data_IF_209694463516
#
_entry.id   IF_209694463516
#
_cell.length_a   1.000
_cell.length_b   1.000
_cell.length_c   1.000
_cell.angle_alpha   90.00
_cell.angle_beta   90.00
_cell.angle_gamma   90.00
#
_symmetry.space_group_name_H-M   'P 1'
#
loop_
_entity.id
_entity.type
_entity.pdbx_description
1 polymer ?
#
# COMPACT_ATOMS: atom_id res chain seq x y z
N UNK A 1 74.13 38.78 16.04
CA UNK A 1 73.10 39.34 17.38
C UNK A 1 71.99 38.31 16.83
N UNK A 2 71.52 37.21 17.50
CA UNK A 2 69.75 36.61 17.56
C UNK A 2 69.58 36.22 16.32
N UNK A 3 68.35 35.10 16.40
CA UNK A 3 68.49 33.61 17.31
C UNK A 3 67.78 32.71 16.66
N UNK A 4 68.14 31.71 16.50
CA UNK A 4 67.47 30.42 17.03
C UNK A 4 65.67 30.81 17.15
N UNK A 5 64.98 29.96 16.51
CA UNK A 5 63.89 29.41 17.36
C UNK A 5 62.81 28.56 15.78
N UNK A 6 62.68 27.50 15.75
CA UNK A 6 61.82 26.61 15.28
C UNK A 6 62.68 24.87 14.75
N UNK A 7 62.51 24.47 15.59
CA UNK A 7 62.58 22.96 16.01
C UNK A 7 61.97 22.60 17.01
N UNK A 8 60.42 22.31 16.95
CA UNK A 8 59.64 21.92 17.94
C UNK A 8 58.43 21.19 17.80
N UNK A 9 58.23 21.10 16.12
CA UNK A 9 56.78 21.12 15.64
C UNK A 9 56.58 20.11 14.81
N UNK A 10 57.52 18.76 15.02
CA UNK A 10 57.22 17.46 14.30
C UNK A 10 56.95 16.45 15.06
N UNK A 11 57.15 16.41 16.59
CA UNK A 11 56.68 15.63 17.74
C UNK A 11 55.03 15.75 17.81
N UNK A 12 54.58 16.58 18.17
CA UNK A 12 52.84 16.90 18.35
C UNK A 12 51.85 16.50 16.99
N UNK A 13 52.90 16.63 15.60
CA UNK A 13 51.73 15.97 14.28
C UNK A 13 51.88 14.52 14.23
N UNK A 14 52.91 13.59 14.66
CA UNK A 14 52.85 11.97 15.21
C UNK A 14 51.82 11.79 16.06
N UNK A 15 51.60 12.24 17.41
CA UNK A 15 50.79 12.18 18.17
C UNK A 15 48.98 12.45 17.62
N UNK A 16 49.16 13.10 17.21
CA UNK A 16 47.67 13.81 16.92
C UNK A 16 47.18 12.32 15.61
N UNK A 17 48.32 12.11 14.70
CA UNK A 17 47.93 10.93 14.03
C UNK A 17 47.40 9.71 13.94
N UNK A 18 48.27 9.28 15.47
CA UNK A 18 47.97 8.04 16.52
C UNK A 18 46.82 7.91 16.99
N UNK A 19 46.31 9.03 17.54
CA UNK A 19 45.47 9.22 18.49
C UNK A 19 43.71 8.97 17.08
N UNK A 20 44.00 9.93 15.88
CA UNK A 20 42.83 9.42 15.19
C UNK A 20 42.88 8.38 14.80
N UNK A 21 43.83 7.74 14.54
CA UNK A 21 43.97 6.05 14.05
C UNK A 21 43.18 4.83 14.98
N UNK A 22 43.82 5.28 16.28
CA UNK A 22 43.10 4.76 17.62
C UNK A 22 41.31 4.83 17.64
N UNK A 23 41.07 5.85 17.61
CA UNK A 23 39.60 6.47 17.60
C UNK A 23 38.95 5.64 16.48
N UNK A 24 39.38 5.41 15.12
CA UNK A 24 39.32 4.76 14.21
C UNK A 24 38.71 3.57 13.98
N UNK A 25 39.98 2.75 14.83
CA UNK A 25 39.66 1.09 15.05
C UNK A 25 39.05 0.60 16.73
N UNK A 26 38.63 1.84 17.60
CA UNK A 26 37.73 1.57 18.51
C UNK A 26 36.59 1.60 18.65
N UNK A 27 35.59 1.69 17.31
CA UNK A 27 33.68 1.99 17.33
C UNK A 27 33.53 1.28 16.25
N UNK A 28 33.99 -0.55 15.63
CA UNK A 28 33.27 -1.10 15.02
C UNK A 28 33.15 -2.23 15.91
N UNK A 29 32.68 -2.24 17.19
CA UNK A 29 32.41 -2.93 17.72
C UNK A 29 30.65 -3.30 17.00
N UNK A 30 30.81 -3.72 15.76
CA UNK A 30 29.40 -4.37 15.50
C UNK A 30 28.77 -5.35 16.64
N UNK A 31 28.10 -4.17 17.25
CA UNK A 31 26.89 -5.35 17.90
C UNK A 31 26.24 -5.92 17.10
N UNK A 32 26.44 -7.15 17.38
CA UNK A 32 25.77 -8.43 17.17
C UNK A 32 24.18 -8.11 17.46
N UNK A 33 23.51 -6.51 16.76
CA UNK A 33 22.04 -6.83 16.57
C UNK A 33 21.79 -7.71 16.38
N UNK A 34 21.13 -8.74 17.25
CA UNK A 34 20.31 -9.95 16.80
C UNK A 34 19.17 -9.86 15.15
N UNK A 35 19.61 -10.25 14.34
CA UNK A 35 18.85 -9.92 13.24
C UNK A 35 17.61 -10.60 13.37
N UNK A 36 16.44 -9.68 13.62
CA UNK A 36 15.74 -10.02 14.44
C UNK A 36 14.92 -8.91 13.11
N UNK A 37 13.89 -9.96 12.40
CA UNK A 37 12.90 -8.98 10.89
C UNK A 37 11.13 -9.49 11.39
N UNK A 38 10.58 -9.04 11.02
CA UNK A 38 9.16 -9.58 10.79
C UNK A 38 8.87 -9.84 9.52
N UNK A 39 8.41 -10.80 9.66
CA UNK A 39 8.08 -11.51 8.61
C UNK A 39 6.44 -12.35 8.17
N UNK A 40 5.87 -11.88 6.92
CA UNK A 40 5.00 -12.42 6.92
C UNK A 40 4.39 -13.61 7.23
N UNK A 41 3.41 -14.11 8.34
CA UNK A 41 2.96 -15.58 8.48
C UNK A 41 2.24 -16.05 7.81
N UNK A 42 0.72 -15.77 7.65
CA UNK A 42 -0.51 -15.74 6.99
C UNK A 42 -1.52 -14.74 6.88
N UNK A 43 -2.66 -14.63 6.18
CA UNK A 43 -3.73 -14.61 6.05
C UNK A 43 -4.98 -14.97 6.48
N UNK A 44 -5.70 -14.25 7.07
CA UNK A 44 -6.87 -14.95 7.98
C UNK A 44 -8.13 -14.14 6.95
N UNK A 45 -8.90 -14.10 6.35
CA UNK A 45 -10.17 -13.82 5.98
C UNK A 45 -11.25 -13.71 7.09
N UNK A 46 -12.07 -12.45 7.34
CA UNK A 46 -12.73 -12.52 8.28
C UNK A 46 -14.02 -13.21 8.14
N UNK A 47 -14.89 -13.75 9.05
CA UNK A 47 -16.69 -14.91 8.88
C UNK A 47 -16.99 -13.72 7.67
N UNK A 48 -17.08 -12.29 7.41
CA UNK A 48 -17.81 -11.99 6.46
C UNK A 48 -17.26 -12.13 5.38
N UNK A 49 -16.19 -11.79 5.11
CA UNK A 49 -15.29 -12.10 3.97
C UNK A 49 -15.47 -13.52 3.22
N UNK A 50 -15.38 -14.52 4.50
CA UNK A 50 -15.23 -15.85 4.24
C UNK A 50 -16.74 -16.23 3.72
N UNK A 51 -18.08 -15.45 4.17
CA UNK A 51 -19.57 -15.66 3.51
C UNK A 51 -19.34 -14.86 2.09
N UNK A 52 -19.02 -14.30 2.04
CA UNK A 52 -18.95 -14.03 0.62
C UNK A 52 -18.08 -14.61 -0.53
N UNK A 53 -16.78 -15.25 -0.03
CA UNK A 53 -16.26 -15.71 -0.79
C UNK A 53 -17.13 -17.41 -1.22
N UNK A 54 -17.41 -17.99 -0.22
CA UNK A 54 -18.03 -19.23 -0.07
C UNK A 54 -19.20 -19.34 -1.01
N UNK A 55 -20.34 -18.56 -0.94
CA UNK A 55 -21.20 -17.99 -1.57
C UNK A 55 -21.16 -17.20 -3.01
N UNK A 56 -19.52 -16.74 -3.18
CA UNK A 56 -19.54 -15.87 -4.72
C UNK A 56 -20.60 -16.44 -5.98
N UNK A 57 -20.20 -17.47 -6.13
CA UNK A 57 -21.00 -17.78 -7.27
C UNK A 57 -22.51 -17.94 -7.78
N UNK A 58 -23.60 -17.81 -6.33
CA UNK A 58 -24.31 -17.88 -6.16
C UNK A 58 -24.38 -16.60 -6.05
N UNK A 59 -23.80 -15.35 -5.69
CA UNK A 59 -24.10 -14.24 -5.19
C UNK A 59 -23.63 -13.20 -6.05
N UNK A 60 -22.72 -13.33 -7.35
CA UNK A 60 -22.73 -12.59 -8.53
C UNK A 60 -23.40 -11.69 -9.27
N UNK A 61 -24.48 -12.24 -9.57
CA UNK A 61 -25.63 -11.74 -9.81
C UNK A 61 -27.04 -11.24 -8.99
N UNK A 62 -26.57 -10.70 -7.27
CA UNK A 62 -27.15 -10.55 -6.49
C UNK A 62 -26.53 -9.63 -5.70
N UNK A 63 -25.31 -9.25 -5.87
CA UNK A 63 -24.35 -8.49 -5.44
C UNK A 63 -25.33 -7.04 -4.52
N UNK A 64 -26.40 -6.35 -5.24
CA UNK A 64 -26.50 -5.05 -4.84
C UNK A 64 -27.97 -5.45 -3.46
N UNK A 65 -28.65 -6.87 -4.11
CA UNK A 65 -30.07 -7.47 -3.35
C UNK A 65 -29.40 -7.77 -1.66
N UNK A 66 -28.01 -8.95 -1.95
CA UNK A 66 -27.62 -9.15 -0.93
C UNK A 66 -26.63 -8.16 0.17
N UNK A 67 -26.36 -7.08 -0.40
CA UNK A 67 -25.82 -6.23 0.52
C UNK A 67 -26.65 -5.21 0.70
N UNK A 68 -28.09 -5.00 0.62
CA UNK A 68 -29.54 -4.68 0.84
C UNK A 68 -29.93 -5.59 2.27
N UNK A 69 -29.76 -6.33 2.45
CA UNK A 69 -30.31 -7.01 3.57
C UNK A 69 -29.65 -6.46 4.96
N UNK A 70 -30.74 -6.31 6.01
CA UNK A 70 -30.25 -5.22 7.03
C UNK A 70 -28.79 -5.83 7.68
N UNK A 71 -28.40 -6.72 7.53
CA UNK A 71 -27.12 -7.51 8.74
C UNK A 71 -26.06 -6.86 7.72
N UNK A 72 -26.12 -7.33 6.34
CA UNK A 72 -25.38 -6.74 5.75
C UNK A 72 -24.92 -5.05 5.38
N UNK A 73 -25.73 -4.01 5.09
CA UNK A 73 -25.69 -2.69 5.44
C UNK A 73 -25.32 -2.39 6.66
N UNK A 74 -25.82 -2.97 7.74
CA UNK A 74 -25.24 -2.83 8.92
C UNK A 74 -23.86 -2.97 9.27
N UNK A 75 -23.56 -4.15 8.85
CA UNK A 75 -22.10 -4.39 8.42
C UNK A 75 -21.03 -3.36 8.23
N UNK A 76 -21.56 -3.39 6.85
CA UNK A 76 -21.07 -2.09 5.78
C UNK A 76 -20.89 -0.70 6.53
N UNK A 77 -21.63 -0.19 7.34
CA UNK A 77 -22.13 0.83 7.89
C UNK A 77 -21.07 1.10 9.31
N UNK A 78 -20.89 -0.31 9.98
CA UNK A 78 -19.97 -0.09 10.73
C UNK A 78 -18.44 0.05 10.59
N UNK A 79 -18.16 -0.89 9.57
CA UNK A 79 -16.73 -0.92 9.21
C UNK A 79 -16.54 0.51 8.55
N UNK A 80 -17.75 1.05 7.60
CA UNK A 80 -16.98 2.15 6.62
C UNK A 80 -16.84 3.12 8.09
N UNK A 81 -17.39 3.22 8.76
CA UNK A 81 -17.32 4.61 10.47
C UNK A 81 -16.22 3.94 10.98
N UNK A 82 -15.64 2.76 11.04
CA UNK A 82 -14.44 2.56 11.54
C UNK A 82 -13.12 3.05 11.41
N UNK A 83 -13.18 2.25 9.62
CA UNK A 83 -12.54 2.70 8.82
C UNK A 83 -12.13 4.43 8.52
N UNK A 84 -13.34 5.01 8.63
CA UNK A 84 -12.83 6.94 8.39
C UNK A 84 -12.51 7.33 9.62
N UNK A 85 -12.58 6.56 10.80
CA UNK A 85 -12.58 7.16 12.09
C UNK A 85 -11.12 7.03 11.89
N UNK A 86 -10.64 5.76 12.06
CA UNK A 86 -8.83 5.07 11.74
C UNK A 86 -8.33 6.05 10.70
N UNK A 87 -9.04 6.38 9.55
CA UNK A 87 -7.56 7.12 8.72
C UNK A 87 -7.60 8.50 9.36
N UNK A 88 -8.64 9.43 10.47
CA UNK A 88 -8.50 10.89 10.87
C UNK A 88 -7.33 10.61 11.64
N UNK A 89 -7.23 9.46 12.60
CA UNK A 89 -6.02 9.73 13.33
C UNK A 89 -5.30 8.24 13.35
N UNK A 90 -3.98 8.63 12.84
CA UNK A 90 -2.92 7.37 12.66
C UNK A 90 -2.94 7.02 14.37
N UNK A 91 -3.30 7.27 15.27
CA UNK A 91 -3.66 7.05 16.81
C UNK A 91 -4.90 6.47 17.14
N UNK A 92 -5.59 5.79 17.52
CA UNK A 92 -7.08 5.73 18.44
C UNK A 92 -6.45 4.27 19.37
N UNK A 93 -5.66 4.25 20.37
CA UNK A 93 -5.19 3.59 21.56
C UNK A 93 -6.50 2.38 22.32
N UNK A 94 -7.90 3.20 21.60
CA UNK A 94 -8.76 2.52 22.08
C UNK A 94 -9.69 2.26 21.42
N UNK A 95 -10.23 1.03 20.81
CA UNK A 95 -10.94 0.19 20.39
C UNK A 95 -10.43 -0.66 19.51
N UNK A 96 -9.75 -1.88 19.70
CA UNK A 96 -9.23 -2.99 19.48
C UNK A 96 -10.37 -3.83 19.94
N UNK A 97 -12.00 -3.94 19.76
CA UNK A 97 -12.74 -4.74 20.09
C UNK A 97 -13.37 -6.32 19.48
N UNK A 98 -13.07 -7.17 19.77
CA UNK A 98 -13.15 -8.39 19.42
C UNK A 98 -14.59 -8.38 18.57
N UNK A 99 -15.52 -7.19 18.32
CA UNK A 99 -16.54 -7.56 17.62
C UNK A 99 -15.63 -7.27 15.90
N UNK A 100 -15.18 -6.93 16.10
CA UNK A 100 -14.39 -6.14 14.38
C UNK A 100 -13.48 -7.41 13.90
N UNK A 101 -13.28 -8.17 14.61
CA UNK A 101 -12.73 -9.62 14.19
C UNK A 101 -13.77 -10.08 13.12
N UNK A 102 -15.22 -10.07 13.11
CA UNK A 102 -16.04 -10.88 12.40
C UNK A 102 -16.39 -10.00 11.39
N UNK A 103 -16.05 -8.36 11.08
CA UNK A 103 -15.81 -7.79 10.46
C UNK A 103 -14.29 -7.92 9.12
N UNK A 104 -13.45 -7.56 9.88
CA UNK A 104 -12.35 -7.31 9.01
C UNK A 104 -11.19 -8.52 8.93
N UNK A 105 -10.83 -8.31 7.71
CA UNK A 105 -9.26 -9.69 7.76
C UNK A 105 -8.43 -9.29 8.21
N UNK A 106 -7.43 -10.33 8.39
CA UNK A 106 -6.42 -10.14 9.16
C UNK A 106 -5.19 -10.34 8.52
N UNK A 107 -3.82 -9.47 8.54
CA UNK A 107 -2.32 -10.10 7.87
C UNK A 107 -1.63 -10.15 9.40
N UNK A 108 -1.15 -11.75 8.98
CA UNK A 108 -0.28 -11.70 10.38
C UNK A 108 1.08 -11.98 9.96
N UNK A 109 1.90 -11.40 11.19
CA UNK A 109 3.52 -11.18 10.80
C UNK A 109 4.11 -12.03 11.96
N UNK A 110 5.18 -12.61 12.14
CA UNK A 110 5.93 -13.11 12.79
C UNK A 110 7.22 -12.41 13.26
N UNK A 111 7.62 -12.31 14.09
CA UNK A 111 9.08 -11.87 14.95
C UNK A 111 9.98 -13.31 14.55
N UNK A 112 11.07 -13.32 13.98
CA UNK A 112 11.85 -13.79 13.94
C UNK A 112 13.14 -13.28 14.31
N UNK A 113 14.26 -14.06 15.24
CA UNK A 113 15.42 -13.57 15.37
C UNK A 113 16.48 -14.92 15.24
N UNK A 114 17.50 -14.43 14.60
CA UNK A 114 18.95 -15.36 14.19
C UNK A 114 19.30 -16.50 15.17
N UNK A 115 19.39 -16.03 16.41
CA UNK A 115 20.36 -16.17 17.71
C UNK A 115 19.54 -15.88 18.81
N UNK A 116 18.00 -15.45 18.75
CA UNK A 116 17.64 -15.67 20.58
C UNK A 116 16.61 -16.74 20.79
N UNK A 117 16.60 -17.28 21.69
CA UNK A 117 15.67 -17.82 22.35
C UNK A 117 14.41 -17.31 22.74
N UNK A 118 14.32 -15.80 22.43
CA UNK A 118 12.60 -15.45 22.26
C UNK A 118 12.00 -16.56 21.76
N UNK A 119 10.93 -15.90 22.09
CA UNK A 119 9.38 -17.15 21.88
C UNK A 119 9.04 -16.35 20.92
N UNK A 120 8.60 -16.83 19.78
CA UNK A 120 7.97 -16.02 18.29
C UNK A 120 6.96 -15.55 18.87
N UNK A 121 7.38 -14.24 18.53
CA UNK A 121 6.15 -13.23 18.74
C UNK A 121 5.20 -13.63 17.24
N UNK A 122 3.99 -13.30 17.40
CA UNK A 122 2.69 -13.39 16.21
C UNK A 122 1.83 -11.71 16.79
N UNK A 123 1.98 -11.20 15.59
CA UNK A 123 1.29 -10.07 15.65
C UNK A 123 0.49 -9.52 14.33
N UNK A 124 -1.29 -9.04 14.43
CA UNK A 124 -2.05 -9.19 13.22
C UNK A 124 -2.37 -7.63 12.90
N UNK A 125 -2.43 -7.73 11.96
CA UNK A 125 -2.80 -6.26 11.57
C UNK A 125 -4.33 -6.41 10.72
N UNK A 126 -5.04 -5.22 10.88
CA UNK A 126 -6.55 -5.61 9.87
C UNK A 126 -6.36 -4.99 8.59
N UNK A 127 -7.23 -5.91 7.67
CA UNK A 127 -7.29 -4.91 6.28
C UNK A 127 -8.45 -5.03 5.93
N UNK A 128 -9.24 -4.04 4.86
CA UNK A 128 -10.79 -4.35 5.04
C UNK A 128 -11.09 -5.36 4.55
N UNK A 129 -12.44 -6.43 4.49
CA UNK A 129 -12.79 -7.63 3.75
C UNK A 129 -13.39 -7.53 2.52
N UNK A 130 -12.92 -8.52 1.69
CA UNK A 130 -13.09 -8.48 0.25
C UNK A 130 -15.01 -8.95 0.43
N UNK A 131 -15.43 -8.03 0.10
CA UNK A 131 -17.25 -8.38 0.34
C UNK A 131 -17.84 -8.10 -1.06
N UNK A 132 -18.53 -7.76 -1.57
CA UNK A 132 -19.60 -7.09 -2.47
C UNK A 132 -19.19 -7.11 -3.56
N UNK A 133 -18.96 -6.07 -4.76
CA UNK A 133 -18.15 -5.92 -5.60
C UNK A 133 -16.65 -5.61 -5.57
N UNK A 134 -16.38 -5.76 -4.27
CA UNK A 134 -14.93 -5.91 -3.75
C UNK A 134 -14.29 -3.91 -3.79
N UNK A 135 -15.28 -3.11 -3.28
CA UNK A 135 -15.32 -2.04 -3.23
C UNK A 135 -16.09 -1.37 -2.37
N UNK A 136 -16.31 0.05 -2.37
CA UNK A 136 -16.83 0.56 -0.73
C UNK A 136 -18.25 0.52 -1.19
N UNK A 137 -18.92 -0.68 0.08
CA UNK A 137 -19.97 -0.80 -0.06
C UNK A 137 -21.36 -0.29 -0.34
N UNK A 138 -21.23 0.74 0.34
CA UNK A 138 -22.51 1.60 0.71
C UNK A 138 -22.50 2.54 -0.41
N UNK A 139 -21.84 2.16 -1.61
CA UNK A 139 -22.16 3.57 -2.87
C UNK A 139 -22.55 3.26 -4.42
N UNK A 140 -22.16 1.68 -4.61
CA UNK A 140 -22.35 1.56 -6.04
C UNK A 140 -24.28 0.84 -6.04
N UNK A 141 -24.61 0.52 -5.04
CA UNK A 141 -26.05 -0.08 -4.43
C UNK A 141 -26.30 1.15 -3.96
N UNK A 142 -28.11 1.23 -4.53
CA UNK A 142 -29.06 2.12 -4.10
C UNK A 142 -29.73 1.78 -2.86
N UNK A 143 -29.48 2.50 -1.78
CA UNK A 143 -30.06 2.44 -0.35
C UNK A 143 -30.80 3.81 0.33
N UNK A 144 -31.95 3.30 1.20
CA UNK A 144 -33.12 4.61 1.26
C UNK A 144 -32.19 5.32 2.65
N UNK A 145 -31.81 4.11 3.62
CA UNK A 145 -31.65 5.01 5.05
C UNK A 145 -30.11 4.58 5.24
N UNK A 146 -29.35 5.34 4.73
CA UNK A 146 -27.99 5.35 5.41
C UNK A 146 -27.70 6.64 6.06
N UNK A 147 -27.02 6.73 6.63
CA UNK A 147 -26.62 8.06 7.55
C UNK A 147 -25.98 8.85 6.62
N UNK A 148 -26.14 10.33 7.13
CA UNK A 148 -25.74 11.73 5.96
C UNK A 148 -24.48 11.79 6.28
N UNK A 149 -23.70 11.41 7.18
CA UNK A 149 -22.06 11.17 6.87
C UNK A 149 -21.58 9.91 5.93
N UNK A 150 -22.48 8.98 5.59
CA UNK A 150 -21.45 8.18 4.93
C UNK A 150 -22.02 8.42 3.11
N UNK A 151 -23.31 9.04 2.71
CA UNK A 151 -23.76 9.36 1.72
C UNK A 151 -23.05 9.75 1.39
N UNK A 152 -22.32 9.69 0.12
CA UNK A 152 -21.87 10.30 -1.34
C UNK A 152 -22.84 9.97 -2.72
N UNK A 153 -22.42 11.06 -3.17
CA UNK A 153 -23.12 11.24 -5.25
C UNK A 153 -22.07 11.79 -6.32
N UNK A 154 -22.67 11.54 -7.05
CA UNK A 154 -22.11 11.68 -8.25
C UNK A 154 -20.55 10.65 -9.06
N UNK A 155 -20.24 11.46 -9.34
CA UNK A 155 -18.92 10.23 -9.76
C UNK A 155 -17.61 10.02 -8.47
N UNK A 156 -17.89 10.26 -7.36
CA UNK A 156 -17.40 10.24 -6.11
C UNK A 156 -17.61 9.05 -6.09
N UNK A 157 -18.99 8.65 -5.97
CA UNK A 157 -19.48 6.95 -5.41
C UNK A 157 -18.48 6.21 -6.20
N UNK A 158 -18.92 5.86 -7.59
CA UNK A 158 -17.66 4.83 -8.16
C UNK A 158 -16.20 4.72 -7.62
N UNK A 159 -16.14 5.76 -7.48
CA UNK A 159 -14.19 5.77 -7.39
C UNK A 159 -14.46 6.06 -5.84
N UNK A 160 -15.08 5.87 -5.04
CA UNK A 160 -14.59 5.98 -3.50
C UNK A 160 -13.57 5.26 -3.10
N UNK A 161 -12.36 5.78 -2.29
CA UNK A 161 -11.25 5.03 -1.60
C UNK A 161 -11.62 5.03 -0.36
N UNK A 162 -12.68 5.47 0.36
CA UNK A 162 -12.79 5.38 1.82
C UNK A 162 -12.84 3.94 2.51
N UNK A 163 -12.81 2.99 1.68
CA UNK A 163 -13.42 1.78 2.21
C UNK A 163 -11.58 0.72 2.08
N UNK A 164 -10.78 1.74 2.12
CA UNK A 164 -9.04 0.78 2.29
C UNK A 164 -9.04 1.09 3.16
N UNK A 165 -8.13 0.03 4.05
CA UNK A 165 -7.80 0.23 5.16
C UNK A 165 -6.23 0.27 4.85
N UNK A 166 -5.79 0.91 4.41
CA UNK A 166 -4.19 1.14 4.51
C UNK A 166 -2.74 0.41 5.93
N UNK A 167 -2.05 -0.40 5.22
CA UNK A 167 -1.07 -0.43 6.44
C UNK A 167 -0.75 0.60 7.43
N UNK A 168 -0.49 1.97 7.00
CA UNK A 168 -0.35 3.65 7.85
C UNK A 168 -1.21 3.52 8.60
N UNK A 169 -2.13 3.49 8.71
CA UNK A 169 -3.83 3.47 9.08
C UNK A 169 -4.17 2.72 10.50
N UNK A 170 -3.86 1.15 9.64
CA UNK A 170 -3.99 -0.06 10.03
C UNK A 170 -3.99 -0.81 11.40
N UNK A 171 -4.88 -0.66 12.25
CA UNK A 171 -4.64 -1.04 13.84
C UNK A 171 -3.87 -2.43 13.76
N UNK A 172 -2.85 -2.47 14.38
CA UNK A 172 -2.51 -4.10 14.81
C UNK A 172 -2.32 -4.31 16.41
N UNK A 173 -2.45 -5.50 16.48
CA UNK A 173 -2.09 -5.83 18.17
C UNK A 173 -0.94 -6.08 18.24
N UNK A 174 -0.54 -5.80 19.90
CA UNK A 174 0.42 -6.38 20.41
C UNK A 174 1.63 -5.14 20.29
N UNK A 175 1.83 -3.96 20.74
CA UNK A 175 3.35 -3.64 20.94
C UNK A 175 2.71 -2.52 22.13
N UNK A 176 3.25 -2.73 23.52
CA UNK A 176 3.14 -1.85 24.47
C UNK A 176 4.06 -1.07 24.16
N UNK A 177 3.57 0.17 23.48
CA UNK A 177 4.23 1.42 22.90
C UNK A 177 3.56 3.04 23.57
N UNK A 178 4.38 3.39 23.77
CA UNK A 178 4.23 4.47 24.99
C UNK A 178 4.33 6.15 24.02
N UNK A 179 3.97 5.85 22.19
CA UNK A 179 4.04 6.51 21.24
C UNK A 179 3.62 6.09 20.05
N UNK A 180 3.32 6.72 19.21
CA UNK A 180 2.65 6.62 18.05
C UNK A 180 3.93 5.95 17.04
N UNK A 181 3.72 4.69 16.77
CA UNK A 181 4.50 3.97 15.80
C UNK A 181 3.45 3.25 15.08
N UNK A 182 3.57 3.51 13.62
CA UNK A 182 3.43 2.61 12.49
C UNK A 182 3.89 1.12 12.74
N UNK A 183 3.35 0.35 11.88
CA UNK A 183 3.65 -1.07 12.50
C UNK A 183 4.94 -1.33 12.03
N UNK A 184 5.82 -1.79 12.50
CA UNK A 184 7.53 -1.57 12.90
C UNK A 184 7.93 -2.76 11.63
N UNK A 185 6.83 -3.68 11.22
CA UNK A 185 7.23 -4.37 9.52
C UNK A 185 7.00 -3.06 8.53
N UNK A 186 6.56 -2.11 8.30
CA UNK A 186 6.39 -0.89 7.41
C UNK A 186 7.70 -0.08 7.47
N UNK A 187 8.38 -0.09 8.32
CA UNK A 187 9.17 1.22 9.10
C UNK A 187 10.38 0.74 9.63
N UNK A 188 11.13 0.33 9.10
CA UNK A 188 12.73 -0.30 9.07
C UNK A 188 13.48 1.24 8.96
N UNK A 189 14.57 1.44 9.87
CA UNK A 189 15.68 1.77 10.04
C UNK A 189 16.23 2.23 8.99
N UNK A 190 16.45 3.30 7.79
CA UNK A 190 16.67 2.81 6.83
C UNK A 190 15.94 2.76 5.28
N UNK A 191 14.78 2.42 5.15
CA UNK A 191 14.12 1.96 4.46
C UNK A 191 13.35 3.17 3.90
N UNK A 192 12.64 3.10 2.47
CA UNK A 192 12.13 3.92 1.37
C UNK A 192 10.62 3.18 1.73
N UNK A 193 9.98 4.81 1.04
CA UNK A 193 8.57 4.39 1.22
C UNK A 193 8.45 4.83 -0.40
N UNK A 194 8.07 3.69 -1.09
CA UNK A 194 8.07 3.75 -2.87
C UNK A 194 6.88 3.75 -3.45
N UNK A 195 6.43 4.53 -4.11
CA UNK A 195 4.85 4.39 -5.17
C UNK A 195 5.15 3.75 -6.68
N UNK A 196 4.80 2.65 -6.95
CA UNK A 196 4.69 2.66 -8.85
C UNK A 196 3.03 2.44 -9.03
N UNK A 197 2.97 3.81 -9.59
CA UNK A 197 1.77 3.97 -10.10
C UNK A 197 1.93 3.32 -11.56
N UNK A 198 1.84 2.26 -12.57
CA UNK A 198 1.61 1.49 -13.68
C UNK A 198 0.38 2.11 -14.29
N UNK A 199 0.16 3.09 -14.87
CA UNK A 199 -0.80 3.79 -15.77
C UNK A 199 -1.24 5.20 -14.82
N UNK A 200 -0.94 5.80 -14.85
CA UNK A 200 -0.78 7.46 -14.18
C UNK A 200 -1.29 8.38 -14.26
N UNK A 201 -1.55 8.39 -15.51
CA UNK A 201 -2.19 8.93 -16.06
C UNK A 201 -1.61 10.73 -15.80
N UNK A 202 -2.21 11.80 -15.77
CA UNK A 202 -1.87 13.07 -15.73
C UNK A 202 -2.60 13.18 -13.73
N UNK A 203 -1.45 14.25 -13.11
CA UNK A 203 -1.37 13.90 -11.77
C UNK A 203 -2.38 14.57 -11.10
N UNK A 204 -3.08 15.73 -11.78
CA UNK A 204 -4.29 16.47 -11.90
C UNK A 204 -5.67 16.19 -12.52
N UNK A 205 -5.36 14.99 -13.49
CA UNK A 205 -6.58 14.62 -14.19
C UNK A 205 -6.27 15.45 -15.67
N UNK A 206 -7.16 14.73 -16.14
CA UNK A 206 -7.42 15.54 -17.84
C UNK A 206 -7.91 16.59 -17.60
N UNK A 207 -7.37 17.71 -17.88
CA UNK A 207 -7.92 19.18 -17.67
C UNK A 207 -9.29 19.50 -17.55
N UNK A 208 -9.28 19.07 -16.54
CA UNK A 208 -10.94 19.58 -15.61
C UNK A 208 -10.41 20.10 -13.72
N UNK A 209 -10.55 21.31 -13.70
CA UNK A 209 -9.91 22.07 -12.57
C UNK A 209 -11.20 21.28 -11.64
N UNK A 210 -12.86 20.81 -12.15
CA UNK A 210 -13.01 19.98 -11.20
C UNK A 210 -12.79 18.68 -11.06
N UNK A 211 -11.71 17.94 -11.63
CA UNK A 211 -11.66 16.69 -10.90
C UNK A 211 -10.89 16.34 -9.62
N UNK A 212 -11.91 15.73 -9.09
CA UNK A 212 -11.67 15.10 -8.31
C UNK A 212 -10.49 14.59 -7.70
N UNK A 213 -9.97 14.84 -7.04
CA UNK A 213 -8.17 13.76 -6.67
C UNK A 213 -8.48 12.43 -6.31
N UNK A 214 -9.55 11.92 -5.50
CA UNK A 214 -10.06 10.49 -5.56
C UNK A 214 -10.25 10.16 -7.19
N UNK A 215 -10.40 10.52 -7.93
CA UNK A 215 -10.36 9.94 -9.78
C UNK A 215 -8.99 9.42 -9.41
N UNK A 216 -7.71 9.91 -9.69
CA UNK A 216 -6.66 9.95 -9.51
C UNK A 216 -5.31 9.13 -8.83
N UNK A 217 -4.81 8.43 -9.95
CA UNK A 217 -4.06 7.32 -8.63
C UNK A 217 -2.73 8.24 -8.06
N UNK A 218 -1.36 8.62 -8.67
CA UNK A 218 -0.70 9.31 -7.75
C UNK A 218 -1.37 10.55 -6.81
N UNK A 219 -1.87 11.06 -7.03
CA UNK A 219 -2.45 12.67 -6.19
C UNK A 219 -3.27 11.94 -5.50
N UNK A 220 -4.02 10.94 -5.50
CA UNK A 220 -4.61 10.18 -4.39
C UNK A 220 -3.38 9.70 -2.96
N UNK A 221 -2.64 8.84 -3.84
CA UNK A 221 -1.56 8.40 -2.23
C UNK A 221 -0.74 9.52 -1.94
N UNK A 222 -0.33 10.60 -2.83
CA UNK A 222 0.06 11.71 -2.39
C UNK A 222 -0.79 12.29 -1.24
N UNK A 223 -1.63 12.85 -1.68
CA UNK A 223 -2.22 13.79 -0.52
C UNK A 223 -2.92 12.75 0.93
N UNK A 224 -3.10 11.80 0.44
CA UNK A 224 -3.49 10.18 1.79
C UNK A 224 -2.19 10.31 2.69
N UNK A 225 -0.88 10.66 2.03
CA UNK A 225 0.48 10.13 2.88
C UNK A 225 0.73 11.59 3.29
N UNK A 226 0.54 12.14 2.60
CA UNK A 226 0.53 13.97 3.40
C UNK A 226 -0.37 13.71 4.68
N UNK A 227 -1.65 13.70 4.19
CA UNK A 227 -2.48 13.90 5.49
C UNK A 227 -2.14 13.13 6.67
N UNK A 228 -1.04 12.17 6.55
CA UNK A 228 -0.95 10.92 7.74
C UNK A 228 0.55 11.54 7.60
N UNK A 229 1.50 12.77 7.62
CA UNK A 229 2.02 13.12 8.02
C UNK A 229 3.67 12.23 7.38
N UNK A 230 3.22 11.49 6.18
CA UNK A 230 4.02 10.70 5.38
C UNK A 230 4.57 11.18 4.11
N UNK A 231 5.66 10.75 3.35
CA UNK A 231 6.46 11.21 2.32
C UNK A 231 6.98 10.48 1.72
N UNK A 232 6.35 10.05 0.10
CA UNK A 232 6.79 8.89 -0.83
C UNK A 232 8.86 9.74 -0.54
N UNK A 233 9.49 8.41 -0.59
CA UNK A 233 10.99 8.79 -1.00
C UNK A 233 11.29 9.13 -2.63
N UNK A 234 10.46 8.10 -2.85
CA UNK A 234 10.49 7.78 -4.43
C UNK A 234 8.73 7.66 -5.11
N UNK A 235 8.46 7.83 -6.31
CA UNK A 235 7.45 7.73 -7.02
C UNK A 235 8.13 6.47 -8.19
N UNK A 236 6.96 5.96 -8.98
CA UNK A 236 7.84 5.51 -10.28
C UNK A 236 6.50 5.49 -11.13
N UNK A 237 6.28 6.46 -11.82
CA UNK A 237 4.98 6.72 -12.47
C UNK A 237 5.42 6.17 -14.05
N UNK A 238 4.52 5.11 -14.51
CA UNK A 238 3.91 4.50 -15.89
C UNK A 238 3.18 5.23 -16.87
N UNK A 239 2.92 5.82 -18.38
CA UNK A 239 2.28 6.07 -18.41
C UNK A 239 2.16 5.73 -20.32
N UNK A 240 1.53 5.08 -20.89
CA UNK A 240 1.65 5.09 -22.23
C UNK A 240 1.30 6.15 -23.51
N UNK A 241 0.27 6.84 -22.82
CA UNK A 241 -0.24 7.94 -23.13
C UNK A 241 0.92 9.27 -23.53
N UNK A 242 1.26 9.48 -24.60
CA UNK A 242 2.33 10.41 -24.95
C UNK A 242 1.69 11.83 -23.77
N UNK A 243 2.95 12.24 -23.41
CA UNK A 243 2.19 13.84 -23.01
C UNK A 243 3.36 14.81 -23.59
N UNK A 244 2.98 15.88 -23.31
CA UNK A 244 4.30 16.85 -23.47
C UNK A 244 4.82 17.45 -21.72
N UNK A 245 6.16 17.37 -21.58
CA UNK A 245 7.00 17.09 -20.85
C UNK A 245 6.58 18.44 -19.88
N UNK A 246 6.30 19.46 -20.48
CA UNK A 246 5.73 20.87 -20.01
C UNK A 246 4.65 20.76 -19.24
N UNK A 247 3.60 20.22 -20.17
CA UNK A 247 2.32 20.15 -19.23
C UNK A 247 1.95 18.64 -18.46
N UNK A 248 2.88 18.02 -18.60
CA UNK A 248 2.81 16.81 -17.36
C UNK A 248 3.83 17.52 -16.37
N UNK A 249 4.92 17.79 -16.07
CA UNK A 249 5.35 18.47 -14.71
C UNK A 249 4.87 19.65 -14.19
N UNK A 250 4.30 20.31 -15.13
CA UNK A 250 3.37 22.13 -14.43
C UNK A 250 2.51 21.86 -13.39
N UNK A 251 1.93 20.54 -13.32
CA UNK A 251 0.97 19.85 -12.07
C UNK A 251 1.37 19.23 -10.76
N UNK A 252 3.16 19.09 -11.31
CA UNK A 252 3.24 18.15 -9.94
C UNK A 252 3.99 19.15 -8.72
N UNK A 253 3.50 18.65 -7.86
CA UNK A 253 3.78 19.56 -6.28
C UNK A 253 5.54 19.77 -6.39
N UNK A 254 5.64 20.96 -6.05
CA UNK A 254 7.30 21.30 -5.75
C UNK A 254 8.13 20.26 -5.06
N UNK A 255 7.48 19.59 -3.86
CA UNK A 255 8.04 19.12 -3.02
C UNK A 255 8.61 17.35 -3.08
N UNK A 256 7.58 16.96 -4.28
CA UNK A 256 7.54 15.53 -5.10
C UNK A 256 8.80 15.95 -6.40
N UNK A 257 8.74 17.18 -6.70
CA UNK A 257 9.41 16.85 -8.29
C UNK A 257 11.07 16.26 -8.08
N UNK A 258 12.00 16.41 -7.00
CA UNK A 258 12.87 15.11 -7.17
C UNK A 258 12.43 13.70 -6.43
N UNK A 259 11.72 13.80 -6.35
CA UNK A 259 11.24 12.13 -6.03
C UNK A 259 10.49 11.40 -7.23
N UNK A 260 9.52 12.31 -7.78
CA UNK A 260 9.03 11.45 -8.97
C UNK A 260 9.86 11.29 -10.56
N UNK A 261 10.04 10.19 -10.77
CA UNK A 261 10.66 9.50 -12.12
C UNK A 261 9.26 9.31 -13.31
N UNK A 262 9.43 9.89 -13.89
CA UNK A 262 7.90 9.82 -14.95
C UNK A 262 8.67 9.28 -16.39
N UNK A 263 8.44 7.67 -16.52
CA UNK A 263 8.59 7.22 -17.34
C UNK A 263 7.40 6.87 -18.75
N UNK A 264 7.17 7.95 -19.34
CA UNK A 264 6.30 7.92 -20.32
C UNK A 264 6.16 7.22 -21.89
N UNK A 265 6.28 5.62 -20.88
CA UNK A 265 6.17 4.46 -22.14
C UNK A 265 5.31 3.56 -21.65
N UNK A 266 4.50 2.95 -22.65
CA UNK A 266 3.94 1.62 -22.29
C UNK A 266 4.79 0.55 -21.33
N UNK A 267 4.13 -0.32 -20.38
CA UNK A 267 4.85 -1.43 -19.54
C UNK A 267 5.01 -2.73 -20.83
N UNK A 268 5.67 -3.73 -20.67
CA UNK A 268 5.47 -4.72 -20.85
C UNK A 268 5.79 -5.84 -20.50
N UNK A 269 5.19 -6.94 -20.95
CA UNK A 269 4.93 -8.00 -20.31
C UNK A 269 6.69 -8.72 -19.79
N UNK A 270 7.46 -8.34 -20.97
CA UNK A 270 8.81 -8.80 -20.62
C UNK A 270 10.01 -7.65 -21.58
N UNK A 271 11.03 -7.20 -20.94
CA UNK A 271 12.08 -6.35 -21.50
C UNK A 271 12.16 -5.25 -20.38
N UNK A 272 12.48 -4.04 -20.65
CA UNK A 272 13.12 -3.32 -20.39
C UNK A 272 12.09 -2.37 -20.03
N UNK A 273 10.85 -2.57 -20.47
CA UNK A 273 9.43 -1.71 -19.61
C UNK A 273 8.99 -2.54 -18.99
N UNK A 274 9.35 -3.60 -18.58
CA UNK A 274 8.50 -4.30 -17.48
C UNK A 274 8.90 -4.24 -16.18
N UNK A 275 7.98 -3.78 -15.39
CA UNK A 275 7.59 -2.90 -14.45
C UNK A 275 8.22 -3.36 -13.08
N UNK A 276 8.26 -5.28 -13.22
CA UNK A 276 9.17 -5.54 -12.11
C UNK A 276 10.44 -6.07 -12.48
N UNK A 277 10.89 -5.92 -13.16
CA UNK A 277 12.77 -5.63 -13.63
C UNK A 277 13.22 -4.61 -12.93
N UNK A 278 12.28 -3.13 -13.42
CA UNK A 278 12.42 -2.34 -12.63
C UNK A 278 12.52 -2.25 -10.89
N UNK A 279 11.41 -2.26 -10.31
CA UNK A 279 10.71 -3.03 -9.17
C UNK A 279 12.16 -3.50 -8.20
N UNK A 280 12.49 -4.60 -8.55
CA UNK A 280 13.44 -5.46 -8.40
C UNK A 280 15.03 -4.89 -8.58
N UNK A 281 14.77 -4.26 -9.27
CA UNK A 281 16.50 -3.40 -9.52
C UNK A 281 16.92 -1.94 -8.48
N UNK A 282 15.72 -1.75 -8.06
CA UNK A 282 15.73 -0.77 -7.11
C UNK A 282 15.18 -0.63 -5.47
N UNK A 283 14.24 -1.91 -5.41
CA UNK A 283 13.57 -2.05 -4.05
C UNK A 283 13.99 -3.29 -3.20
N UNK A 284 14.81 -3.08 -2.05
CA UNK A 284 14.62 -3.66 -0.99
C UNK A 284 13.97 -4.32 -0.11
N UNK A 285 14.16 -5.54 0.16
CA UNK A 285 13.21 -6.35 1.13
C UNK A 285 12.47 -5.57 2.36
N UNK A 286 13.26 -4.57 2.85
CA UNK A 286 13.19 -3.59 4.07
C UNK A 286 12.39 -2.22 3.80
N UNK A 287 12.07 -2.21 2.29
CA UNK A 287 11.11 -0.75 1.94
C UNK A 287 9.99 -0.97 2.13
N UNK A 288 9.28 0.37 2.35
CA UNK A 288 7.85 0.05 1.86
C UNK A 288 7.13 -0.11 0.52
N UNK A 289 6.50 -0.83 0.07
CA UNK A 289 6.68 -0.13 -1.63
C UNK A 289 4.90 -0.41 -1.87
N UNK A 290 4.52 0.39 -2.49
CA UNK A 290 2.91 0.16 -2.98
C UNK A 290 3.11 0.61 -4.97
N UNK A 291 2.20 -0.54 -5.00
CA UNK A 291 2.06 -0.45 -6.48
C UNK A 291 0.48 -0.75 -6.89
N UNK A 292 0.27 0.01 -7.86
CA UNK A 292 -0.77 0.69 -8.38
C UNK A 292 -0.62 -0.33 -9.75
N UNK A 293 -1.59 -1.03 -10.24
CA UNK A 293 -1.71 -1.34 -11.78
C UNK A 293 -3.03 -0.85 -12.52
N UNK A 294 -3.08 -0.32 -13.19
CA UNK A 294 -4.26 0.35 -14.11
C UNK A 294 -3.91 0.94 -15.32
N UNK A 295 -3.62 0.37 -16.16
CA UNK A 295 -3.44 0.49 -18.04
C UNK A 295 -4.17 0.29 -18.41
N UNK A 296 -5.61 -0.12 -18.09
CA UNK A 296 -6.90 -0.15 -19.47
C UNK A 296 -6.72 -1.28 -20.10
N UNK A 297 -5.61 -2.17 -20.13
CA UNK A 297 -5.14 -3.43 -20.88
C UNK A 297 -5.59 -5.18 -20.01
N UNK A 298 -6.56 -5.55 -20.00
CA UNK A 298 -6.71 -6.52 -19.10
C UNK A 298 -5.86 -7.65 -19.28
N UNK A 299 -5.57 -8.26 -20.57
CA UNK A 299 -4.22 -8.87 -21.10
C UNK A 299 -3.41 -8.81 -20.34
N UNK A 300 -2.52 -7.99 -20.57
CA UNK A 300 -1.10 -7.21 -20.23
C UNK A 300 -1.27 -7.48 -18.45
N UNK A 301 -2.31 -6.86 -17.82
CA UNK A 301 -2.60 -6.34 -16.15
C UNK A 301 -2.52 -8.25 -15.52
N UNK A 302 -3.21 -9.07 -16.37
CA UNK A 302 -3.46 -10.30 -15.82
C UNK A 302 -1.84 -11.17 -16.15
N UNK A 303 -1.21 -10.66 -17.09
CA UNK A 303 0.25 -11.33 -17.27
C UNK A 303 1.54 -10.72 -16.13
N UNK A 304 0.94 -9.33 -16.12
CA UNK A 304 1.74 -8.52 -15.08
C UNK A 304 1.83 -9.54 -13.66
N UNK A 305 0.22 -9.56 -13.01
CA UNK A 305 -0.36 -9.64 -12.08
C UNK A 305 0.46 -11.87 -12.18
N UNK A 306 -0.02 -12.43 -13.05
CA UNK A 306 1.07 -13.79 -13.16
C UNK A 306 1.90 -13.74 -12.71
N UNK A 307 3.03 -12.63 -13.16
CA UNK A 307 4.48 -12.43 -12.69
C UNK A 307 4.49 -12.56 -11.49
N UNK A 308 3.55 -12.12 -10.67
CA UNK A 308 3.73 -11.60 -8.94
C UNK A 308 3.09 -13.13 -8.43
N UNK A 309 2.45 -13.87 -8.67
CA UNK A 309 1.74 -14.82 -8.43
C UNK A 309 3.15 -15.75 -8.38
N UNK A 310 3.43 -16.04 -9.35
CA UNK A 310 4.26 -17.27 -9.84
C UNK A 310 6.11 -16.88 -9.21
N UNK A 311 6.17 -15.84 -8.70
CA UNK A 311 7.64 -15.23 -8.65
C UNK A 311 7.53 -14.55 -6.85
N UNK A 312 8.03 -15.50 -6.22
CA UNK A 312 8.07 -15.36 -4.66
C UNK A 312 9.47 -14.12 -4.47
N UNK A 313 10.23 -13.92 -5.35
CA UNK A 313 11.12 -12.84 -4.90
C UNK A 313 11.12 -11.78 -5.77
N UNK A 314 9.77 -11.58 -6.54
CA UNK A 314 8.66 -10.20 -6.65
C UNK A 314 8.05 -9.61 -5.42
N UNK A 315 6.99 -10.73 -4.88
CA UNK A 315 5.91 -10.64 -4.21
C UNK A 315 5.99 -10.22 -2.81
N UNK A 316 7.26 -10.73 -2.31
CA UNK A 316 7.71 -10.16 -1.26
C UNK A 316 8.24 -8.78 -1.06
N UNK A 317 8.37 -7.99 -2.11
CA UNK A 317 8.50 -6.80 -2.16
C UNK A 317 7.71 -5.53 -2.39
N UNK A 318 6.78 -6.65 -2.25
CA UNK A 318 5.37 -5.55 -2.67
C UNK A 318 4.76 -5.80 -1.31
N UNK A 319 4.40 -4.45 -0.53
CA UNK A 319 3.77 -4.78 0.82
C UNK A 319 2.19 -4.22 0.01
N UNK A 320 1.59 -3.08 -0.67
CA UNK A 320 0.54 -2.78 -0.79
C UNK A 320 0.40 -3.22 -2.54
N UNK A 321 -0.90 -3.51 -2.77
CA UNK A 321 -0.83 -3.48 -4.39
C UNK A 321 -2.79 -3.31 -4.57
N UNK A 322 -3.03 -2.36 -5.38
CA UNK A 322 -4.08 -1.85 -5.59
C UNK A 322 -4.41 -2.35 -7.39
N UNK A 323 -5.44 -3.10 -7.48
CA UNK A 323 -5.55 -3.50 -9.29
C UNK A 323 -7.03 -3.33 -9.44
N UNK A 324 -7.29 -2.61 -10.41
CA UNK A 324 -8.56 -2.30 -11.03
C UNK A 324 -8.84 -3.83 -11.69
N UNK A 325 -9.44 -4.65 -11.67
CA UNK A 325 -10.26 -5.98 -12.44
C UNK A 325 -11.30 -5.89 -12.72
N UNK A 326 -11.32 -5.50 -14.18
CA UNK A 326 -12.55 -5.29 -14.99
C UNK A 326 -13.35 -6.77 -15.21
N UNK A 327 -14.79 -6.92 -14.32
CA UNK A 327 -15.21 -8.21 -14.27
C UNK A 327 -17.09 -7.93 -14.62
N UNK A 328 -17.47 -8.66 -15.15
CA UNK A 328 -19.00 -8.50 -15.56
C UNK A 328 -19.68 -9.15 -13.99
N UNK A 329 -20.20 -7.64 -13.76
CA UNK A 329 -21.21 -8.05 -12.87
C UNK A 329 -22.40 -6.69 -13.19
N UNK A 330 -23.54 -6.96 -13.10
CA UNK A 330 -24.86 -6.53 -13.86
C UNK A 330 -24.89 -5.26 -13.15
N UNK A 331 -24.25 -4.80 -12.24
CA UNK A 331 -24.00 -3.62 -11.18
C UNK A 331 -23.40 -2.56 -11.66
N UNK A 332 -22.57 -3.08 -12.47
CA UNK A 332 -20.81 -2.29 -13.20
C UNK A 332 -20.90 -2.15 -14.51
N UNK A 333 -22.26 -3.17 -14.95
CA UNK A 333 -22.13 -3.32 -16.71
C UNK A 333 -22.10 -1.97 -17.81
N UNK A 334 -22.49 -0.72 -16.86
CA UNK A 334 -22.82 0.06 -17.46
C UNK A 334 -21.31 0.91 -17.49
N UNK A 335 -20.29 0.91 -16.53
CA UNK A 335 -19.27 1.54 -16.76
C UNK A 335 -18.21 0.84 -17.26
N UNK A 336 -18.25 -0.69 -17.04
CA UNK A 336 -17.38 -1.45 -17.72
C UNK A 336 -17.42 -2.58 -19.00
N UNK A 337 -18.64 -2.19 -19.61
CA UNK A 337 -18.96 -3.29 -20.58
C UNK A 337 -19.41 -4.29 -19.81
N UNK A 338 -18.51 -5.71 -21.03
CA UNK A 338 -18.92 -6.72 -20.59
C UNK A 338 -17.47 -7.88 -21.01
N UNK A 339 -16.33 -7.37 -19.92
CA UNK A 339 -15.14 -7.90 -19.64
C UNK A 339 -15.17 -9.50 -19.32
N UNK A 340 -14.38 -10.23 -19.96
CA UNK A 340 -14.31 -11.42 -20.45
C UNK A 340 -13.98 -12.45 -18.85
N UNK A 341 -14.18 -11.69 -17.44
CA UNK A 341 -13.94 -11.92 -16.06
C UNK A 341 -15.05 -11.76 -15.33
N UNK A 342 -15.34 -13.10 -14.19
CA UNK A 342 -16.46 -13.24 -13.26
C UNK A 342 -15.82 -12.20 -11.64
N UNK A 343 -16.76 -12.07 -11.02
CA UNK A 343 -16.48 -11.52 -9.64
C UNK A 343 -15.94 -12.77 -8.78
N UNK A 344 -16.66 -14.32 -9.16
CA UNK A 344 -15.64 -15.02 -8.45
C UNK A 344 -14.19 -15.09 -8.98
N UNK A 345 -13.57 -14.51 -10.00
CA UNK A 345 -11.83 -14.70 -10.34
C UNK A 345 -11.43 -13.46 -9.52
N UNK A 346 -11.86 -12.42 -9.48
CA UNK A 346 -11.34 -11.38 -8.33
C UNK A 346 -11.50 -11.87 -7.22
N UNK A 347 -12.14 -12.57 -6.63
CA UNK A 347 -12.09 -13.13 -5.24
C UNK A 347 -10.76 -13.91 -5.33
N UNK A 348 -10.73 -15.10 -5.86
CA UNK A 348 -10.13 -16.10 -6.04
C UNK A 348 -8.58 -14.86 -6.26
N UNK A 349 -8.29 -14.51 -6.86
CA UNK A 349 -7.00 -13.30 -7.20
C UNK A 349 -6.44 -13.06 -6.00
N UNK A 350 -7.21 -12.42 -5.85
CA UNK A 350 -7.21 -11.39 -4.47
C UNK A 350 -6.62 -11.91 -3.04
N UNK A 351 -7.45 -13.12 -2.86
CA UNK A 351 -7.14 -14.22 -2.03
C UNK A 351 -6.15 -14.56 -1.91
N UNK A 352 -5.35 -14.64 -3.13
CA UNK A 352 -4.08 -15.66 -3.27
C UNK A 352 -3.13 -14.34 -3.05
N UNK A 353 -2.90 -12.99 -3.61
CA UNK A 353 -2.46 -12.05 -3.40
C UNK A 353 -2.03 -11.85 -1.93
N UNK A 354 -3.40 -12.34 -0.93
CA UNK A 354 -3.55 -11.86 0.26
C UNK A 354 -2.58 -13.00 0.83
N UNK A 355 -2.67 -14.08 0.78
CA UNK A 355 -1.85 -15.18 1.10
C UNK A 355 -0.42 -15.43 0.68
N UNK A 356 -0.10 -14.29 -0.05
CA UNK A 356 1.40 -14.12 -0.24
C UNK A 356 1.48 -13.18 0.20
N UNK A 357 1.00 -12.40 1.29
CA UNK A 357 1.72 -11.35 1.88
C UNK A 357 1.17 -10.11 1.39
N UNK A 358 0.79 -9.66 0.23
CA UNK A 358 0.27 -8.53 -0.19
C UNK A 358 -0.91 -8.13 0.27
N UNK A 359 -0.75 -6.80 1.00
CA UNK A 359 -2.18 -6.00 0.83
C UNK A 359 -3.12 -5.22 0.07
N UNK A 360 -3.72 -6.66 -0.70
CA UNK A 360 -4.03 -6.22 -1.76
C UNK A 360 -5.96 -5.63 -1.86
N UNK A 361 -5.99 -4.92 -2.34
CA UNK A 361 -6.66 -3.37 -2.62
C UNK A 361 -7.60 -3.30 -4.10
N UNK A 362 -8.46 -3.59 -4.23
CA UNK A 362 -9.67 -3.71 -5.54
C UNK A 362 -9.68 -2.10 -5.36
N UNK A 363 -8.76 -1.40 -6.71
CA UNK A 363 -9.13 -0.40 -7.29
C UNK A 363 -10.27 0.13 -7.32
N UNK A 364 -10.66 1.09 -7.31
CA UNK A 364 -12.27 1.80 -7.91
C UNK A 364 -11.99 2.56 -8.72
#
# INVERSE_FOLDING_TARGET
MRNSYFKTDRIFFLLCIGIIILFFISLTTKSSFDDCQWKFDHYSPSPWELYWYNNITYLQNQVCSKLKENDQINKSIRSLEYIINLQRTIYNKSFLSNEYDELFSKMYYKYECSTSSQLDRIVSQYIEPLIGLLRDPLTICSYENLPSTLKISGSNEIQSKRFFLLGPSAPYDNFHMSTISIAPWLYQQNSQKILFDIGASLFNGVNDPNTVSSVIGARWFYEYFQLNSLSFDRIIAFEASQYSPRTYWQQIPDDIIGRLTFINVGVEKTGKFNPWNILKSIVKKTDYVIVKLDIDHSILENQLIEQILNDKSLSILIDEFFFEMHITVNEMKRFWGSPPGQLKDSYILFTKLRQLGIRMHSWP
#
